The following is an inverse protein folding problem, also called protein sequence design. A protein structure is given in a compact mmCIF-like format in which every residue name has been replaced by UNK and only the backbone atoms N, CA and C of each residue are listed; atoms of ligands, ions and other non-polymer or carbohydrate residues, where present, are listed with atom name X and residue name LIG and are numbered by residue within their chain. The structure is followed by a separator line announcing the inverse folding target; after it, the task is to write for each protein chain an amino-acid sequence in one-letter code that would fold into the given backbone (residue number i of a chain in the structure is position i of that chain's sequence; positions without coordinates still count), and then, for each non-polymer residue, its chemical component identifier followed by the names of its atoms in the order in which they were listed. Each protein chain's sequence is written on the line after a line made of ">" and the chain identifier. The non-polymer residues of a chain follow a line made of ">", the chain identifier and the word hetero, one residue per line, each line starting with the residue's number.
data_IF_442693608799
#
_entry.id   IF_442693608799
#
_cell.length_a   1.000
_cell.length_b   1.000
_cell.length_c   1.000
_cell.angle_alpha   90.00
_cell.angle_beta   90.00
_cell.angle_gamma   90.00
#
_symmetry.space_group_name_H-M   'P 1'
#
loop_
_entity.id
_entity.type
_entity.pdbx_description
1 polymer ?
#
# COMPACT_ATOMS: atom_id res chain seq x y z
N UNK A 1 -15.99 13.11 -20.56
CA UNK A 1 -15.35 12.02 -20.39
C UNK A 1 -16.37 11.02 -20.50
N UNK A 2 -15.70 9.79 -21.16
CA UNK A 2 -16.32 8.79 -21.30
C UNK A 2 -15.94 6.96 -20.42
N UNK A 3 -16.76 6.60 -19.73
CA UNK A 3 -15.98 5.94 -18.61
C UNK A 3 -17.32 4.55 -19.00
N UNK A 4 -16.91 3.49 -18.09
CA UNK A 4 -15.44 2.87 -18.37
C UNK A 4 -14.72 2.82 -19.61
N UNK A 5 -14.01 2.98 -20.00
CA UNK A 5 -13.09 2.67 -21.52
C UNK A 5 -12.86 1.33 -21.49
N UNK A 6 -12.93 -0.25 -20.58
CA UNK A 6 -13.20 -1.26 -20.30
C UNK A 6 -14.51 -1.98 -19.57
N UNK A 7 -15.21 -2.81 -20.54
CA UNK A 7 -16.00 -3.34 -19.40
C UNK A 7 -15.32 -4.53 -18.78
N UNK A 8 -15.23 -4.60 -16.85
CA UNK A 8 -14.62 -5.27 -16.39
C UNK A 8 -15.44 -6.96 -16.78
N UNK A 9 -14.53 -7.52 -16.57
CA UNK A 9 -14.55 -8.79 -16.47
C UNK A 9 -13.80 -9.38 -15.21
N UNK A 10 -15.05 -9.67 -14.42
CA UNK A 10 -13.98 -10.08 -12.78
C UNK A 10 -13.89 -11.83 -12.96
N UNK A 11 -12.89 -12.23 -12.48
CA UNK A 11 -12.40 -13.61 -12.57
C UNK A 11 -13.26 -14.13 -11.33
N UNK A 12 -13.55 -15.56 -10.95
CA UNK A 12 -13.90 -16.46 -10.00
C UNK A 12 -13.34 -16.10 -8.91
N UNK A 13 -11.84 -16.16 -9.15
CA UNK A 13 -10.81 -16.10 -8.15
C UNK A 13 -10.34 -14.45 -7.70
N UNK A 14 -11.29 -13.36 -8.30
CA UNK A 14 -11.35 -12.05 -7.74
C UNK A 14 -11.80 -11.76 -6.39
N UNK A 15 -11.55 -11.47 -6.00
CA UNK A 15 -11.62 -10.94 -4.06
C UNK A 15 -11.86 -9.05 -4.11
N UNK A 16 -12.63 -8.71 -3.92
CA UNK A 16 -12.55 -7.14 -3.22
C UNK A 16 -13.18 -7.50 -1.64
N UNK A 17 -11.62 -7.07 -0.55
CA UNK A 17 -12.00 -7.28 0.33
C UNK A 17 -12.41 -5.71 1.07
N UNK A 18 -12.95 -5.71 2.17
CA UNK A 18 -13.64 -3.93 2.74
C UNK A 18 -12.99 -3.81 3.91
N UNK A 19 -12.06 -3.37 4.13
CA UNK A 19 -11.40 -3.15 6.33
C UNK A 19 -10.86 -1.99 5.44
N UNK A 20 -9.79 -2.19 7.32
CA UNK A 20 -8.71 -1.00 6.73
C UNK A 20 -7.38 -2.06 6.81
N UNK A 21 -6.50 -1.69 5.84
CA UNK A 21 -5.70 -2.52 5.48
C UNK A 21 -4.49 -3.09 6.90
N UNK A 22 -4.54 -2.08 8.45
CA UNK A 22 -3.53 -2.89 9.19
C UNK A 22 -4.35 -3.92 9.77
N UNK A 23 -5.97 -4.12 9.55
CA UNK A 23 -6.36 -4.85 9.95
C UNK A 23 -6.40 -6.83 9.30
N UNK A 24 -5.87 -6.70 8.42
CA UNK A 24 -5.24 -8.17 7.65
C UNK A 24 -4.53 -8.61 8.47
N UNK A 25 -4.67 -10.16 7.80
CA UNK A 25 -3.98 -11.18 8.80
C UNK A 25 -3.62 -12.31 7.81
N UNK A 26 -4.20 -12.09 6.68
CA UNK A 26 -3.96 -13.22 5.58
C UNK A 26 -2.45 -12.89 5.09
N UNK A 27 -1.75 -14.52 4.62
CA UNK A 27 -0.59 -14.42 4.05
C UNK A 27 -0.56 -14.32 2.39
N UNK A 28 0.50 -13.80 1.97
CA UNK A 28 0.51 -13.51 0.37
C UNK A 28 1.33 -14.33 -0.15
N UNK A 29 1.13 -14.28 -1.23
CA UNK A 29 3.01 -14.70 -1.98
C UNK A 29 3.06 -13.82 -2.79
N UNK A 30 2.35 -12.78 -3.14
CA UNK A 30 2.91 -11.32 -3.73
C UNK A 30 1.73 -10.21 -2.96
N UNK A 31 2.37 -8.90 -3.10
CA UNK A 31 2.03 -7.85 -2.24
C UNK A 31 2.18 -6.68 -3.36
N UNK A 32 1.20 -5.93 -3.91
CA UNK A 32 1.92 -5.09 -5.01
C UNK A 32 0.88 -3.58 -4.30
N UNK A 33 1.88 -2.65 -3.41
CA UNK A 33 1.48 -1.49 -3.33
C UNK A 33 1.45 -0.35 -4.56
N UNK A 34 0.15 0.65 -4.93
CA UNK A 34 0.34 1.70 -5.97
C UNK A 34 -0.15 2.82 -5.60
N UNK A 35 0.67 3.86 -5.14
CA UNK A 35 0.04 4.96 -4.74
C UNK A 35 -0.30 5.11 -3.40
N UNK A 36 0.10 3.96 -2.04
CA UNK A 36 -0.40 3.74 -0.78
C UNK A 36 0.36 3.81 -0.02
N UNK A 37 1.42 3.74 0.60
CA UNK A 37 2.52 3.48 1.18
C UNK A 37 2.18 5.24 2.31
N UNK A 38 2.38 6.19 1.50
CA UNK A 38 2.78 7.33 1.59
C UNK A 38 1.24 8.17 1.91
N UNK A 39 0.23 7.14 2.28
CA UNK A 39 -1.30 7.58 3.04
C UNK A 39 -0.76 6.77 4.53
N UNK A 40 0.11 6.35 4.72
CA UNK A 40 0.13 5.77 6.51
C UNK A 40 0.38 6.70 7.06
N UNK A 41 0.26 7.04 8.07
CA UNK A 41 0.18 8.10 9.43
C UNK A 41 1.96 7.63 9.62
N UNK A 42 2.54 6.68 9.42
CA UNK A 42 3.78 5.87 10.03
C UNK A 42 3.95 4.91 8.69
N UNK A 43 4.70 5.24 8.04
CA UNK A 43 4.95 4.53 6.48
C UNK A 43 6.25 3.34 7.47
N UNK A 44 6.55 3.40 8.40
CA UNK A 44 7.42 1.88 8.89
C UNK A 44 6.75 1.35 9.28
N UNK A 45 5.41 1.35 10.26
CA UNK A 45 4.57 1.02 10.33
C UNK A 45 3.49 -0.16 9.45
N UNK A 46 3.57 0.83 8.19
CA UNK A 46 3.05 0.00 6.87
C UNK A 46 3.91 -1.10 6.28
N UNK A 47 5.28 -0.56 6.27
CA UNK A 47 5.87 -1.61 5.42
C UNK A 47 6.35 -2.81 6.66
N UNK A 48 6.33 -2.73 7.98
CA UNK A 48 6.46 -3.86 8.96
C UNK A 48 5.47 -4.50 8.84
N UNK A 49 4.10 -4.14 8.71
CA UNK A 49 2.41 -4.82 8.87
C UNK A 49 2.96 -5.90 7.22
N UNK A 50 2.44 -5.02 5.89
CA UNK A 50 3.26 -5.46 5.09
C UNK A 50 4.23 -6.90 4.71
N UNK A 51 5.36 -6.66 5.72
CA UNK A 51 6.36 -7.78 5.95
C UNK A 51 5.34 -9.08 6.31
N UNK A 52 4.77 -8.49 7.79
CA UNK A 52 4.05 -9.67 8.36
C UNK A 52 3.06 -10.33 7.58
N UNK A 53 2.62 -9.37 5.84
CA UNK A 53 1.50 -10.66 5.26
C UNK A 53 2.25 -11.01 3.98
N UNK A 54 3.67 -10.96 3.93
CA UNK A 54 3.96 -11.93 2.40
C UNK A 54 5.31 -13.25 3.31
N UNK A 55 4.89 -13.97 2.40
CA UNK A 55 4.95 -15.75 2.74
C UNK A 55 6.52 -15.11 2.57
N UNK A 56 7.74 -16.36 3.20
CA UNK A 56 9.06 -16.24 2.98
C UNK A 56 9.38 -16.20 1.83
N UNK A 57 10.60 -15.55 1.06
CA UNK A 57 10.94 -15.38 -0.04
C UNK A 57 9.97 -14.96 -1.46
N UNK A 58 8.77 -14.45 -0.80
CA UNK A 58 7.75 -14.00 -1.66
C UNK A 58 8.19 -12.36 -2.26
N UNK A 59 7.39 -12.31 -3.19
CA UNK A 59 7.67 -10.83 -4.11
C UNK A 59 6.79 -9.65 -3.34
N UNK A 60 7.42 -8.45 -3.01
CA UNK A 60 6.57 -7.42 -2.72
C UNK A 60 7.41 -6.44 -4.01
N UNK A 61 6.55 -5.43 -4.29
CA UNK A 61 6.45 -4.52 -5.60
C UNK A 61 5.93 -3.09 -4.90
N UNK A 62 6.68 -2.15 -4.79
CA UNK A 62 5.72 -0.93 -4.47
C UNK A 62 6.07 0.03 -5.65
N UNK A 63 5.21 0.94 -5.72
CA UNK A 63 4.96 1.37 -6.83
C UNK A 63 4.56 3.45 -6.19
N UNK A 64 4.93 3.92 -6.51
CA UNK A 64 4.40 5.47 -6.24
C UNK A 64 5.29 6.27 -5.69
N UNK A 65 5.24 7.85 -5.73
CA UNK A 65 5.86 8.98 -5.01
C UNK A 65 5.96 8.90 -3.37
N UNK A 66 6.38 9.38 -2.68
CA UNK A 66 6.54 9.68 -1.78
C UNK A 66 5.80 10.90 -0.92
N UNK A 67 4.06 11.34 -1.60
CA UNK A 67 3.76 12.26 -1.08
C UNK A 67 2.81 11.99 -0.15
N UNK A 68 3.42 12.43 1.11
CA UNK A 68 2.81 12.20 2.57
C UNK A 68 1.12 13.03 2.52
N UNK A 69 0.08 12.42 2.72
CA UNK A 69 -1.22 13.33 2.10
C UNK A 69 -1.32 13.96 3.34
N UNK A 70 -1.15 13.60 4.51
CA UNK A 70 -1.29 14.73 5.79
C UNK A 70 -0.07 16.05 6.40
N UNK A 71 0.53 16.21 5.15
CA UNK A 71 2.05 17.05 4.85
C UNK A 71 1.24 18.31 4.74
N UNK A 72 0.53 19.32 6.14
CA UNK A 72 -0.11 20.57 6.46
C UNK A 72 -0.97 20.21 7.25
N UNK A 73 -1.82 19.03 8.03
CA UNK A 73 -2.40 19.59 9.03
C UNK A 73 -1.59 18.97 9.78
N UNK A 74 -1.77 20.28 10.81
CA UNK A 74 -1.42 20.80 12.41
C UNK A 74 -1.52 19.64 13.49
N UNK A 75 -2.61 18.48 13.09
CA UNK A 75 -3.09 18.14 14.24
C UNK A 75 -2.75 16.40 14.52
N UNK A 76 -1.89 15.43 13.38
CA UNK A 76 -1.51 14.33 13.52
C UNK A 76 -0.30 13.95 13.32
N UNK A 77 0.69 13.74 14.74
CA UNK A 77 1.72 13.01 14.28
C UNK A 77 2.40 12.28 13.21
N UNK A 78 3.13 12.27 12.45
CA UNK A 78 3.51 11.51 11.45
C UNK A 78 5.15 11.44 11.24
N UNK A 79 5.19 10.09 10.55
CA UNK A 79 6.69 9.80 10.45
C UNK A 79 7.08 9.69 8.92
N UNK A 80 7.65 10.55 8.50
CA UNK A 80 7.89 10.90 6.75
C UNK A 80 9.23 10.60 6.61
N UNK A 81 9.66 9.34 5.81
CA UNK A 81 11.15 9.11 5.23
C UNK A 81 11.26 9.76 4.09
N UNK A 82 12.71 9.92 3.11
CA UNK A 82 12.98 10.53 2.10
C UNK A 82 13.54 8.68 1.44
N UNK A 83 13.36 8.84 0.36
CA UNK A 83 14.30 7.61 -0.56
C UNK A 83 15.67 8.10 -0.76
N UNK A 84 17.10 6.96 -0.06
CA UNK A 84 18.29 7.49 -0.65
C UNK A 84 18.80 6.42 -0.53
N UNK A 85 19.64 6.74 -2.11
CA UNK A 85 20.31 5.52 -2.46
C UNK A 85 21.77 5.83 -2.51
N UNK A 86 22.54 4.78 -2.16
CA UNK A 86 24.10 5.03 -1.74
C UNK A 86 24.22 4.74 -3.34
N UNK A 87 25.37 4.95 -4.21
CA UNK A 87 25.66 4.76 -5.70
C UNK A 87 27.25 4.04 -5.26
#
# INVERSE_FOLDING_TARGET
>A
MRLPDLLPHISVDFELVGGDFPEQEAIWDSIVTELFVDTSLNILAAHEHIHTLIAFNELRIDLGPLLCQCSGTAKTAMVQLSLSWTR
#
